data_IF_957277630609
#
_entry.id   IF_957277630609
#
_cell.length_a   1.000
_cell.length_b   1.000
_cell.length_c   1.000
_cell.angle_alpha   90.00
_cell.angle_beta   90.00
_cell.angle_gamma   90.00
#
_symmetry.space_group_name_H-M   'P 1'
#
loop_
_entity.id
_entity.type
_entity.pdbx_description
1 polymer ?
#
# COMPACT_ATOMS: atom_id res chain seq x y z
N UNK A 1 -1.51 -13.15 -56.71
CA UNK A 1 -2.95 -12.30 -56.21
C UNK A 1 -3.43 -10.72 -56.60
N UNK A 2 -3.83 -10.54 -57.25
CA UNK A 2 -4.87 -9.38 -57.04
C UNK A 2 -5.52 -9.03 -55.89
N UNK A 3 -4.45 -8.16 -55.85
CA UNK A 3 -4.90 -7.44 -54.10
C UNK A 3 -6.24 -6.57 -54.32
N UNK A 4 -6.51 -5.92 -55.48
CA UNK A 4 -8.13 -5.07 -55.70
C UNK A 4 -9.08 -6.28 -55.61
N UNK A 5 -8.71 -7.57 -55.79
CA UNK A 5 -10.00 -8.43 -56.18
C UNK A 5 -9.84 -9.02 -54.76
N UNK A 6 -8.94 -9.20 -53.97
CA UNK A 6 -8.98 -9.86 -52.78
C UNK A 6 -10.03 -8.64 -51.81
N UNK A 7 -9.51 -7.66 -51.51
CA UNK A 7 -9.70 -6.45 -51.15
C UNK A 7 -11.56 -5.96 -51.28
N UNK A 8 -12.28 -6.19 -52.51
CA UNK A 8 -13.02 -6.30 -53.34
C UNK A 8 -13.82 -7.36 -53.20
N UNK A 9 -13.84 -8.26 -52.66
CA UNK A 9 -14.53 -9.93 -52.02
C UNK A 9 -14.44 -9.53 -50.48
N UNK A 10 -13.86 -9.08 -49.98
CA UNK A 10 -13.68 -9.30 -48.14
C UNK A 10 -14.83 -8.03 -48.20
N UNK A 11 -15.16 -6.53 -48.92
CA UNK A 11 -15.95 -5.72 -48.44
C UNK A 11 -17.04 -5.77 -49.09
N UNK A 12 -17.25 -7.27 -49.80
CA UNK A 12 -18.52 -7.33 -50.39
C UNK A 12 -19.02 -6.60 -51.87
N UNK A 13 -17.83 -6.70 -52.34
CA UNK A 13 -18.28 -5.61 -53.56
C UNK A 13 -18.16 -6.65 -54.97
N UNK A 14 -17.45 -8.41 -54.55
CA UNK A 14 -17.34 -9.18 -55.46
C UNK A 14 -18.01 -10.33 -55.40
N UNK A 15 -18.33 -11.27 -56.15
CA UNK A 15 -18.75 -12.12 -55.74
C UNK A 15 -17.67 -13.21 -55.71
N UNK A 16 -17.72 -14.44 -55.22
CA UNK A 16 -17.20 -15.35 -55.38
C UNK A 16 -16.14 -16.29 -56.57
N UNK A 17 -17.49 -16.12 -57.70
CA UNK A 17 -17.46 -16.66 -59.07
C UNK A 17 -16.48 -15.93 -59.66
N UNK A 18 -15.78 -14.48 -59.31
CA UNK A 18 -15.75 -13.53 -59.99
C UNK A 18 -13.91 -13.88 -59.76
N UNK A 19 -13.49 -14.96 -58.91
CA UNK A 19 -12.30 -14.38 -58.04
C UNK A 19 -11.71 -15.72 -58.90
N UNK A 20 -10.59 -15.01 -59.25
CA UNK A 20 -9.22 -16.02 -59.84
C UNK A 20 -8.67 -17.25 -58.91
N UNK A 21 -8.76 -18.36 -59.49
CA UNK A 21 -7.97 -19.92 -58.28
C UNK A 21 -7.19 -19.47 -57.11
N UNK A 22 -6.39 -18.69 -57.40
CA UNK A 22 -4.75 -18.03 -56.59
C UNK A 22 -5.52 -17.56 -55.48
N UNK A 23 -6.41 -16.70 -56.08
CA UNK A 23 -7.10 -15.74 -54.73
C UNK A 23 -8.21 -15.82 -54.28
N UNK A 24 -8.55 -17.38 -54.36
CA UNK A 24 -9.35 -17.91 -53.92
C UNK A 24 -8.82 -19.20 -53.13
N UNK A 25 -7.43 -19.61 -52.95
CA UNK A 25 -7.01 -20.00 -52.49
C UNK A 25 -6.69 -19.02 -50.90
N UNK A 26 -5.74 -17.97 -51.72
CA UNK A 26 -5.42 -17.41 -50.56
C UNK A 26 -6.43 -17.14 -49.63
N UNK A 27 -7.61 -16.65 -50.10
CA UNK A 27 -8.75 -16.52 -48.82
C UNK A 27 -9.27 -17.08 -47.97
N UNK A 28 -8.81 -18.44 -48.49
CA UNK A 28 -8.81 -19.89 -47.60
C UNK A 28 -7.91 -19.65 -46.48
N UNK A 29 -6.69 -19.46 -47.05
CA UNK A 29 -5.70 -19.32 -45.87
C UNK A 29 -5.77 -18.07 -44.86
N UNK A 30 -6.43 -17.13 -45.48
CA UNK A 30 -6.79 -16.17 -44.76
C UNK A 30 -8.32 -16.51 -43.78
N UNK A 31 -9.47 -17.14 -44.41
CA UNK A 31 -10.01 -17.68 -43.19
C UNK A 31 -9.88 -18.55 -42.05
N UNK A 32 -8.59 -19.33 -42.73
CA UNK A 32 -8.03 -20.26 -41.51
C UNK A 32 -7.11 -19.01 -40.26
N UNK A 33 -6.64 -18.44 -41.14
CA UNK A 33 -5.50 -17.27 -40.12
C UNK A 33 -7.00 -16.83 -38.97
N UNK A 34 -8.09 -16.28 -39.47
CA UNK A 34 -9.14 -15.60 -38.75
C UNK A 34 -9.45 -16.61 -37.97
N UNK A 35 -9.72 -17.63 -38.49
CA UNK A 35 -10.60 -18.95 -36.89
C UNK A 35 -9.07 -19.02 -36.15
N UNK A 36 -8.06 -19.14 -36.25
CA UNK A 36 -6.99 -19.24 -35.49
C UNK A 36 -6.92 -18.08 -34.19
N UNK A 37 -7.07 -17.05 -35.41
CA UNK A 37 -6.84 -15.90 -33.97
C UNK A 37 -8.30 -15.33 -33.41
N UNK A 38 -9.49 -15.98 -34.08
CA UNK A 38 -10.46 -15.95 -32.89
C UNK A 38 -10.45 -16.91 -31.91
N UNK A 39 -10.00 -18.22 -32.01
CA UNK A 39 -9.88 -19.12 -31.06
C UNK A 39 -9.12 -18.53 -29.89
N UNK A 40 -8.13 -17.88 -30.51
CA UNK A 40 -6.56 -16.81 -29.30
C UNK A 40 -7.90 -16.11 -28.66
N UNK A 41 -8.56 -15.02 -29.18
CA UNK A 41 -9.28 -14.08 -28.53
C UNK A 41 -10.80 -14.92 -27.81
N UNK A 42 -10.98 -15.95 -27.96
CA UNK A 42 -12.22 -16.99 -27.13
C UNK A 42 -11.59 -17.54 -26.35
N UNK A 43 -10.34 -17.60 -25.90
CA UNK A 43 -9.31 -18.51 -25.42
C UNK A 43 -9.69 -17.50 -23.62
N UNK A 44 -10.96 -18.50 -22.88
CA UNK A 44 -11.02 -18.25 -21.28
C UNK A 44 -10.16 -19.37 -20.30
N UNK A 45 -9.34 -18.48 -20.11
CA UNK A 45 -7.79 -19.01 -19.11
C UNK A 45 -8.77 -20.20 -17.81
N UNK A 46 -8.07 -21.43 -17.78
CA UNK A 46 -8.96 -22.30 -16.93
C UNK A 46 -8.84 -21.30 -15.74
N UNK A 47 -9.56 -22.14 -14.74
CA UNK A 47 -9.88 -21.11 -13.04
C UNK A 47 -8.78 -21.55 -12.12
N UNK A 48 -8.04 -22.83 -12.68
CA UNK A 48 -6.87 -22.71 -11.91
C UNK A 48 -5.41 -21.74 -12.39
N UNK A 49 -5.32 -20.94 -13.89
CA UNK A 49 -4.33 -20.67 -13.90
C UNK A 49 -5.09 -18.89 -13.68
N UNK A 50 -6.14 -18.86 -13.76
CA UNK A 50 -6.73 -16.75 -12.94
C UNK A 50 -6.11 -17.29 -11.62
N UNK A 51 -6.67 -18.24 -10.71
CA UNK A 51 -6.83 -18.22 -9.52
C UNK A 51 -4.83 -18.10 -9.29
N UNK A 52 -3.76 -18.96 -9.91
CA UNK A 52 -2.52 -19.17 -9.83
C UNK A 52 -1.74 -17.05 -9.91
N UNK A 53 -2.67 -16.69 -11.03
CA UNK A 53 -2.43 -15.33 -11.34
C UNK A 53 -2.86 -14.39 -10.30
N UNK A 54 -4.42 -14.55 -9.81
CA UNK A 54 -4.96 -13.61 -8.96
C UNK A 54 -4.23 -13.63 -7.31
N UNK A 55 -3.30 -14.88 -7.24
CA UNK A 55 -2.71 -15.68 -5.50
C UNK A 55 -1.61 -14.21 -6.09
N UNK A 56 -0.96 -14.40 -7.11
CA UNK A 56 0.45 -13.27 -7.52
C UNK A 56 -0.09 -11.92 -7.26
N UNK A 57 -0.45 -11.50 -7.96
CA UNK A 57 -0.68 -10.02 -7.45
C UNK A 57 -1.85 -9.88 -5.95
N UNK A 58 -2.35 -10.83 -5.50
CA UNK A 58 -2.40 -10.13 -4.14
C UNK A 58 -1.13 -10.17 -2.67
N UNK A 59 -0.49 -11.51 -3.16
CA UNK A 59 0.59 -11.34 -1.71
C UNK A 59 0.84 -9.88 -1.89
N UNK A 60 1.74 -9.21 -2.86
CA UNK A 60 2.77 -7.65 -2.57
C UNK A 60 1.36 -6.65 -1.49
N UNK A 61 0.10 -6.49 -2.15
CA UNK A 61 -0.66 -5.97 -1.00
C UNK A 61 -1.21 -6.50 0.75
N UNK A 62 -0.95 -7.68 0.21
CA UNK A 62 -0.64 -8.07 1.66
C UNK A 62 0.12 -8.12 3.01
N UNK A 63 1.55 -8.18 2.24
CA UNK A 63 2.92 -7.64 2.69
C UNK A 63 2.71 -6.08 3.32
N UNK A 64 2.24 -5.22 1.94
CA UNK A 64 1.91 -3.67 2.52
C UNK A 64 1.40 -3.85 3.83
N UNK A 65 -0.05 -4.39 3.69
CA UNK A 65 -0.94 -4.25 5.00
C UNK A 65 -0.61 -4.85 6.39
N UNK A 66 0.02 -6.01 6.42
CA UNK A 66 1.29 -6.66 7.66
C UNK A 66 1.98 -5.47 8.13
N UNK A 67 2.87 -4.97 7.16
CA UNK A 67 3.66 -3.80 7.83
C UNK A 67 2.91 -2.42 8.41
N UNK A 68 1.89 -2.16 7.40
CA UNK A 68 1.21 -1.05 8.07
C UNK A 68 0.37 -1.29 9.30
N UNK A 69 -0.10 -2.52 9.52
CA UNK A 69 -0.36 -2.91 11.04
C UNK A 69 0.60 -3.03 11.77
N UNK A 70 1.67 -3.44 11.83
CA UNK A 70 3.06 -3.33 12.77
C UNK A 70 3.52 -2.13 12.78
N UNK A 71 3.63 -1.42 12.18
CA UNK A 71 4.14 0.52 12.33
C UNK A 71 3.00 0.60 13.44
N UNK A 72 1.04 0.64 13.14
CA UNK A 72 0.26 0.74 13.56
C UNK A 72 0.41 0.81 15.21
N UNK A 73 0.97 -0.80 15.65
CA UNK A 73 0.98 -1.41 16.54
C UNK A 73 1.96 -1.25 17.55
N UNK A 74 3.05 -0.68 17.12
CA UNK A 74 4.22 -0.24 17.40
C UNK A 74 4.26 1.49 17.83
N UNK A 75 3.18 2.01 17.18
CA UNK A 75 3.13 3.52 17.30
C UNK A 75 1.90 3.46 18.77
N UNK A 76 1.00 2.57 18.65
CA UNK A 76 0.18 2.69 19.90
C UNK A 76 0.68 2.63 20.70
N UNK A 77 2.04 1.21 20.83
CA UNK A 77 2.58 0.70 22.30
C UNK A 77 3.31 2.17 22.73
N UNK A 78 3.81 2.73 21.99
CA UNK A 78 4.83 3.81 22.23
C UNK A 78 3.83 5.03 22.64
N UNK A 79 2.50 5.36 22.03
CA UNK A 79 1.82 6.56 22.55
C UNK A 79 1.55 5.93 23.65
N UNK A 80 0.71 4.78 24.34
CA UNK A 80 0.45 4.37 25.98
C UNK A 80 1.48 4.68 26.71
N UNK A 81 2.93 3.81 26.38
CA UNK A 81 3.99 3.94 27.24
C UNK A 81 4.46 5.20 27.57
N UNK A 82 4.45 6.70 26.97
CA UNK A 82 4.50 7.80 27.39
C UNK A 82 3.75 8.71 27.40
N UNK A 83 2.37 8.70 26.96
CA UNK A 83 0.99 9.22 27.48
C UNK A 83 0.20 8.87 28.79
N UNK A 84 0.15 7.89 28.55
CA UNK A 84 -0.37 7.08 29.02
C UNK A 84 0.02 6.46 31.07
N UNK A 85 1.16 6.11 31.20
CA UNK A 85 2.31 6.05 32.03
C UNK A 85 2.25 7.53 32.71
N UNK A 86 1.55 7.42 33.95
CA UNK A 86 1.47 8.87 34.53
C UNK A 86 3.17 8.97 35.06
N UNK A 87 3.30 10.24 34.23
CA UNK A 87 4.92 10.86 34.55
C UNK A 87 4.60 11.01 36.25
N UNK A 88 5.12 9.88 37.21
CA UNK A 88 5.44 9.75 38.51
C UNK A 88 5.85 11.09 38.79
N UNK A 89 4.76 12.45 39.34
CA UNK A 89 5.30 13.35 39.69
C UNK A 89 6.45 13.18 40.58
N UNK A 90 7.68 13.28 40.40
CA UNK A 90 8.77 13.39 41.13
C UNK A 90 8.13 14.52 41.57
N UNK A 91 7.97 14.93 42.72
CA UNK A 91 7.96 16.22 43.56
C UNK A 91 9.09 16.61 43.78
N UNK A 92 9.47 17.56 43.40
CA UNK A 92 10.56 18.23 43.77
C UNK A 92 11.16 17.85 45.09
N UNK A 93 11.99 16.81 45.83
CA UNK A 93 12.54 17.00 46.74
C UNK A 93 12.45 18.23 47.40
N UNK A 94 11.79 18.95 48.42
CA UNK A 94 11.83 19.79 48.55
C UNK A 94 13.38 20.23 49.46
N UNK A 95 14.17 20.33 48.86
CA UNK A 95 16.07 20.92 49.55
C UNK A 95 15.69 21.88 50.09
N UNK A 96 15.18 21.59 51.80
CA UNK A 96 15.90 22.04 52.21
C UNK A 96 16.03 23.73 52.91
N UNK A 97 15.13 24.35 52.19
CA UNK A 97 14.95 26.03 52.27
C UNK A 97 14.11 26.01 53.83
N UNK A 98 13.09 24.97 53.62
CA UNK A 98 12.43 25.59 54.98
C UNK A 98 12.90 25.40 56.09
N UNK A 99 13.61 24.53 56.50
CA UNK A 99 15.16 24.09 57.66
C UNK A 99 15.81 24.91 57.87
N UNK A 100 16.47 25.73 57.06
CA UNK A 100 17.56 26.44 56.76
C UNK A 100 16.62 27.78 56.91
N UNK A 101 15.54 28.29 56.95
CA UNK A 101 14.78 29.26 57.21
C UNK A 101 14.46 29.20 58.89
N UNK A 102 14.53 27.88 59.13
CA UNK A 102 14.17 28.22 60.90
C UNK A 102 15.28 28.47 61.82
N UNK A 103 16.32 27.48 61.45
CA UNK A 103 17.62 27.86 61.82
C UNK A 103 18.30 29.34 61.65
N UNK A 104 17.75 29.76 60.43
CA UNK A 104 17.98 31.05 60.34
C UNK A 104 17.59 32.04 61.54
N UNK A 105 16.21 31.91 61.31
CA UNK A 105 15.13 32.83 61.96
C UNK A 105 15.75 32.56 63.99
N UNK A 106 16.45 31.39 64.41
CA UNK A 106 16.38 30.89 65.72
C UNK A 106 17.68 31.84 66.17
N UNK A 107 18.99 31.76 65.07
CA UNK A 107 20.03 32.54 65.15
C UNK A 107 19.72 33.99 65.34
N UNK A 108 18.99 34.23 64.53
CA UNK A 108 18.70 35.80 64.44
C UNK A 108 18.15 36.44 66.04
N UNK A 109 17.50 35.44 66.71
CA UNK A 109 16.73 35.54 67.90
C UNK A 109 16.93 35.50 68.48
N UNK A 110 18.05 34.39 69.08
CA UNK A 110 18.87 34.59 69.75
C UNK A 110 20.08 35.41 69.75
N UNK A 111 20.49 36.37 68.53
CA UNK A 111 21.36 37.28 68.54
C UNK A 111 20.59 38.67 68.82
N UNK A 112 19.47 38.67 68.97
CA UNK A 112 18.48 39.54 69.30
C UNK A 112 18.38 40.14 70.79
N UNK A 113 17.98 39.12 71.62
CA UNK A 113 17.97 38.76 72.74
C UNK A 113 19.34 38.96 73.47
N UNK A 114 20.56 38.78 72.77
CA UNK A 114 21.84 38.70 73.10
C UNK A 114 22.60 40.11 72.83
N UNK A 115 21.77 40.94 71.75
CA UNK A 115 22.13 42.31 71.82
C UNK A 115 21.35 43.62 72.46
N UNK A 116 20.11 43.14 73.44
CA UNK A 116 19.60 43.80 73.78
C UNK A 116 18.48 43.67 74.90
N UNK A 117 19.46 43.26 75.93
CA UNK A 117 19.17 44.11 78.00
C UNK A 117 20.52 43.61 78.43
#
# INVERSE_FOLDING_TARGET
MSEDKFNGFLDGELEEEALDEVTKSDLRLYSEALRVFRMRYDYRPSAKLEEKIMHKFTKPRRILWEVAMGIAVVAAAFYITFNLVPRRNVEPVMQESEVVSEVFDYLSLVKLVGDGF
#
